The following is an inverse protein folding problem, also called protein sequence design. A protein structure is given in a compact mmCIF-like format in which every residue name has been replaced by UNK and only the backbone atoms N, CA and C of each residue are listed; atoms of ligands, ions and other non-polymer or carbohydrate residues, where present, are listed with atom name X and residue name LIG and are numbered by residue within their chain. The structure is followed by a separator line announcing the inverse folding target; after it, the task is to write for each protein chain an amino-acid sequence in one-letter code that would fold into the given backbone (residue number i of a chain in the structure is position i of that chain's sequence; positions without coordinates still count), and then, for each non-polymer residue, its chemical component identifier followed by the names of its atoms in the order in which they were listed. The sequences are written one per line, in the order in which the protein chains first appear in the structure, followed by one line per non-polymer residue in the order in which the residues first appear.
data_IF_931576127342
#
_entry.id   IF_931576127342
#
_cell.length_a   1.000
_cell.length_b   1.000
_cell.length_c   1.000
_cell.angle_alpha   90.00
_cell.angle_beta   90.00
_cell.angle_gamma   90.00
#
_symmetry.space_group_name_H-M   'P 1'
#
loop_
_entity.id
_entity.type
_entity.pdbx_description
1 polymer ?
#
# COMPACT_ATOMS: atom_id res chain seq x y z
N UNK A 1 42.20 -9.11 -45.43
CA UNK A 1 41.96 -7.96 -44.20
C UNK A 1 40.05 -8.24 -44.38
N UNK A 2 39.65 -9.20 -43.28
CA UNK A 2 38.12 -8.99 -43.40
C UNK A 2 37.36 -7.97 -42.61
N UNK A 3 36.37 -6.99 -43.11
CA UNK A 3 35.48 -6.40 -42.57
C UNK A 3 34.60 -6.73 -41.80
N UNK A 4 35.13 -7.32 -40.57
CA UNK A 4 33.56 -7.62 -39.69
C UNK A 4 32.75 -6.62 -39.74
N UNK A 5 31.82 -6.55 -39.96
CA UNK A 5 30.74 -5.29 -40.23
C UNK A 5 30.09 -6.16 -39.41
N UNK A 6 30.10 -5.14 -38.12
CA UNK A 6 29.40 -5.61 -36.61
C UNK A 6 27.73 -5.30 -37.26
N UNK A 7 27.22 -5.81 -36.79
CA UNK A 7 25.96 -6.04 -37.05
C UNK A 7 24.97 -5.00 -36.46
N UNK A 8 23.85 -4.05 -37.90
CA UNK A 8 23.29 -3.13 -37.49
C UNK A 8 22.61 -3.28 -35.96
N UNK A 9 22.79 -2.27 -35.23
CA UNK A 9 22.43 -1.87 -33.84
C UNK A 9 20.78 -1.62 -33.98
N UNK A 10 20.03 -2.80 -33.27
CA UNK A 10 18.93 -2.92 -32.68
C UNK A 10 18.49 -1.41 -32.99
N UNK A 11 17.19 -0.85 -34.10
CA UNK A 11 16.85 0.20 -33.77
C UNK A 11 16.27 0.81 -32.70
N UNK A 12 15.61 -0.60 -31.97
CA UNK A 12 14.63 -0.19 -30.41
C UNK A 12 15.97 0.01 -29.40
N UNK A 13 16.98 -0.73 -29.51
CA UNK A 13 17.88 -0.44 -28.55
C UNK A 13 18.83 0.74 -28.32
N UNK A 14 18.82 1.83 -29.71
CA UNK A 14 19.26 2.75 -30.18
C UNK A 14 18.69 3.62 -29.92
N UNK A 15 17.07 4.02 -29.86
CA UNK A 15 16.04 4.78 -29.22
C UNK A 15 16.16 4.80 -27.72
N UNK A 16 16.19 3.36 -27.16
CA UNK A 16 16.04 3.17 -25.92
C UNK A 16 17.19 3.47 -24.92
N UNK A 17 18.11 3.23 -25.54
CA UNK A 17 19.69 3.96 -24.86
C UNK A 17 20.09 5.57 -24.78
N UNK A 18 18.74 6.07 -25.57
CA UNK A 18 18.82 7.74 -25.42
C UNK A 18 18.09 7.93 -24.35
N UNK A 19 17.38 6.96 -23.67
CA UNK A 19 16.36 7.50 -22.62
C UNK A 19 16.88 8.18 -21.55
N UNK A 20 18.31 7.14 -21.21
CA UNK A 20 19.48 6.85 -20.27
C UNK A 20 20.83 8.09 -20.43
N UNK A 21 20.98 8.74 -19.60
CA UNK A 21 22.29 9.06 -19.19
C UNK A 21 23.65 7.77 -19.32
N UNK A 22 24.75 8.69 -19.55
CA UNK A 22 25.95 7.88 -20.21
C UNK A 22 26.64 7.20 -18.65
N UNK A 23 25.95 7.83 -17.47
CA UNK A 23 26.45 7.63 -15.95
C UNK A 23 25.72 5.99 -16.28
N UNK A 24 23.75 6.41 -16.41
CA UNK A 24 23.03 4.96 -15.56
C UNK A 24 23.30 4.10 -16.90
N UNK A 25 23.48 4.44 -18.03
CA UNK A 25 24.24 2.90 -19.18
C UNK A 25 25.30 2.16 -18.75
N UNK A 26 26.18 3.07 -17.90
CA UNK A 26 27.46 2.36 -17.28
C UNK A 26 27.29 1.44 -16.39
N UNK A 27 26.46 2.24 -15.47
CA UNK A 27 25.80 1.66 -13.52
C UNK A 27 25.25 0.35 -14.07
N UNK A 28 24.16 0.37 -15.61
CA UNK A 28 23.66 -0.61 -15.72
C UNK A 28 24.17 -2.19 -16.38
N UNK A 29 25.55 -1.29 -17.17
CA UNK A 29 26.21 -2.49 -17.74
C UNK A 29 26.96 -2.96 -17.08
N UNK A 30 27.22 -2.92 -15.72
CA UNK A 30 28.22 -3.26 -14.99
C UNK A 30 27.47 -4.26 -14.05
N UNK A 31 26.09 -3.84 -13.36
CA UNK A 31 24.94 -4.65 -13.34
C UNK A 31 24.61 -6.25 -13.87
N UNK A 32 24.26 -5.87 -15.18
CA UNK A 32 24.36 -6.94 -16.27
C UNK A 32 25.45 -7.55 -16.45
N UNK A 33 26.75 -7.20 -16.02
CA UNK A 33 27.93 -8.10 -16.26
C UNK A 33 28.24 -9.07 -14.95
N UNK A 34 27.96 -8.32 -14.49
CA UNK A 34 27.99 -9.32 -12.32
C UNK A 34 26.94 -10.14 -12.75
N UNK A 35 25.95 -10.11 -12.78
CA UNK A 35 24.39 -10.98 -13.36
C UNK A 35 24.93 -12.12 -14.33
N UNK A 36 25.36 -11.62 -15.36
CA UNK A 36 25.44 -12.79 -16.41
C UNK A 36 26.95 -13.30 -15.83
N UNK A 37 27.83 -13.23 -15.15
CA UNK A 37 29.00 -13.92 -14.72
C UNK A 37 28.50 -15.04 -13.35
N UNK A 38 27.72 -14.71 -13.01
CA UNK A 38 26.45 -16.04 -11.97
C UNK A 38 26.05 -16.61 -12.93
N UNK A 39 25.38 -16.44 -14.28
CA UNK A 39 24.93 -17.16 -15.22
C UNK A 39 25.79 -18.32 -15.66
N UNK A 40 27.19 -18.69 -15.30
CA UNK A 40 28.21 -19.57 -16.05
C UNK A 40 28.03 -18.82 -17.58
N UNK A 41 27.66 -17.49 -18.09
CA UNK A 41 27.57 -17.52 -19.68
C UNK A 41 28.44 -16.87 -19.96
N UNK A 42 29.82 -16.75 -19.19
CA UNK A 42 31.05 -16.02 -19.80
C UNK A 42 30.73 -14.25 -19.80
N UNK A 43 29.66 -13.76 -19.09
CA UNK A 43 29.38 -12.38 -19.33
C UNK A 43 28.32 -11.98 -20.49
N UNK A 44 28.36 -12.83 -21.07
CA UNK A 44 27.36 -13.17 -22.58
C UNK A 44 25.87 -13.00 -22.13
N UNK A 45 25.29 -13.35 -21.45
CA UNK A 45 23.69 -13.09 -20.90
C UNK A 45 23.50 -13.44 -19.64
N UNK A 46 21.79 -12.80 -18.99
CA UNK A 46 21.85 -13.12 -17.53
C UNK A 46 20.49 -14.22 -18.03
N UNK A 47 20.66 -15.96 -16.91
CA UNK A 47 20.29 -16.21 -16.98
C UNK A 47 18.43 -16.19 -15.99
N UNK A 48 17.21 -17.42 -16.55
CA UNK A 48 16.58 -17.06 -15.47
C UNK A 48 16.56 -17.00 -13.94
N UNK A 49 17.16 -18.29 -13.91
CA UNK A 49 17.46 -19.16 -12.14
C UNK A 49 18.37 -17.54 -11.52
N UNK A 50 19.33 -16.90 -12.41
CA UNK A 50 19.79 -15.67 -11.66
C UNK A 50 19.25 -14.82 -11.51
N UNK A 51 18.42 -14.15 -12.46
CA UNK A 51 17.81 -12.93 -12.22
C UNK A 51 16.56 -13.31 -11.44
N UNK A 52 15.45 -14.18 -11.30
CA UNK A 52 14.65 -14.82 -10.42
C UNK A 52 15.29 -14.70 -8.84
N UNK A 53 16.75 -15.22 -9.04
CA UNK A 53 17.34 -14.75 -7.92
C UNK A 53 17.67 -13.52 -7.21
N UNK A 54 18.00 -12.58 -8.08
CA UNK A 54 18.40 -11.34 -7.97
C UNK A 54 16.81 -10.19 -7.40
N UNK A 55 16.11 -11.02 -8.37
CA UNK A 55 14.16 -9.91 -8.36
C UNK A 55 14.01 -10.77 -6.81
N UNK A 56 14.11 -12.01 -5.94
CA UNK A 56 13.56 -12.30 -5.29
C UNK A 56 11.98 -13.09 -5.59
N UNK A 57 11.78 -13.39 -7.25
CA UNK A 57 10.86 -13.71 -7.60
C UNK A 57 10.83 -14.93 -7.78
N UNK A 58 9.97 -16.08 -7.78
CA UNK A 58 10.30 -17.46 -8.24
C UNK A 58 8.42 -17.62 -8.53
N UNK A 59 8.57 -18.57 -9.68
CA UNK A 59 7.69 -19.53 -9.67
C UNK A 59 6.71 -18.33 -11.20
N UNK A 60 5.40 -18.65 -11.43
CA UNK A 60 4.84 -18.33 -12.77
C UNK A 60 5.31 -16.49 -13.01
N UNK A 61 5.39 -15.51 -11.85
CA UNK A 61 5.24 -13.90 -11.97
C UNK A 61 6.73 -13.92 -12.38
N UNK A 62 8.09 -14.61 -11.70
CA UNK A 62 9.30 -14.67 -11.95
C UNK A 62 9.23 -14.93 -12.92
N UNK A 63 9.07 -16.17 -14.01
CA UNK A 63 9.36 -16.62 -15.30
C UNK A 63 8.67 -15.38 -16.13
N UNK A 64 7.17 -14.80 -15.80
CA UNK A 64 6.36 -13.64 -17.06
C UNK A 64 7.54 -12.43 -16.85
N UNK A 65 8.16 -12.13 -15.65
CA UNK A 65 8.98 -10.91 -15.63
C UNK A 65 10.19 -11.07 -16.83
N UNK A 66 10.96 -12.38 -16.44
CA UNK A 66 12.06 -12.42 -17.52
C UNK A 66 11.50 -12.58 -19.27
N UNK A 67 10.31 -13.57 -19.22
CA UNK A 67 9.52 -13.48 -20.39
C UNK A 67 9.78 -12.00 -21.05
N UNK A 68 9.03 -11.19 -20.38
CA UNK A 68 8.99 -9.85 -20.74
C UNK A 68 10.41 -8.94 -21.08
N UNK A 69 10.86 -8.90 -20.19
CA UNK A 69 12.42 -8.42 -20.45
C UNK A 69 12.95 -8.65 -21.16
N UNK A 70 12.99 -10.03 -21.35
CA UNK A 70 13.78 -11.01 -22.48
C UNK A 70 13.36 -10.97 -23.90
N UNK A 71 12.22 -9.77 -23.92
CA UNK A 71 11.42 -9.51 -25.32
C UNK A 71 10.67 -10.36 -26.07
N UNK A 72 10.35 -11.35 -25.04
CA UNK A 72 9.59 -12.92 -24.99
C UNK A 72 10.25 -13.66 -26.68
N UNK A 73 11.75 -13.42 -26.08
CA UNK A 73 12.59 -13.89 -27.16
C UNK A 73 12.34 -15.96 -26.84
N UNK A 74 12.07 -16.34 -26.00
CA UNK A 74 11.84 -17.66 -25.34
C UNK A 74 13.55 -18.48 -25.79
N UNK A 75 14.20 -18.16 -26.18
CA UNK A 75 15.76 -18.39 -25.61
C UNK A 75 15.97 -18.52 -24.55
N UNK A 76 15.76 -18.42 -23.23
CA UNK A 76 16.43 -18.44 -21.85
C UNK A 76 17.72 -17.59 -21.53
N UNK A 77 17.81 -16.44 -22.59
CA UNK A 77 18.74 -15.57 -22.57
C UNK A 77 18.47 -14.30 -22.22
N UNK A 78 18.82 -13.46 -21.53
CA UNK A 78 18.48 -11.78 -21.06
C UNK A 78 19.59 -11.18 -21.78
N UNK A 79 19.30 -10.55 -22.83
CA UNK A 79 20.79 -9.88 -23.53
C UNK A 79 21.10 -8.58 -22.60
N UNK A 80 22.06 -7.98 -22.68
CA UNK A 80 22.32 -6.41 -22.10
C UNK A 80 21.50 -5.08 -22.85
N UNK A 81 21.18 -6.15 -24.39
CA UNK A 81 20.09 -4.70 -25.28
C UNK A 81 18.70 -4.78 -24.67
N UNK A 82 18.51 -6.67 -24.33
CA UNK A 82 16.82 -6.47 -23.72
C UNK A 82 16.87 -5.95 -22.45
N UNK A 83 18.11 -5.64 -22.26
CA UNK A 83 17.45 -5.19 -20.32
C UNK A 83 17.76 -3.65 -20.36
N UNK A 84 18.60 -3.14 -21.43
CA UNK A 84 18.22 -1.57 -21.71
C UNK A 84 16.78 -1.29 -22.33
N UNK A 85 16.29 -2.07 -23.46
CA UNK A 85 14.97 -1.97 -23.99
C UNK A 85 14.44 -1.66 -22.60
N UNK A 86 14.01 -2.86 -21.77
CA UNK A 86 12.62 -3.60 -20.88
C UNK A 86 12.66 -2.06 -19.92
N UNK A 87 14.12 -1.60 -19.56
CA UNK A 87 14.27 -0.52 -18.76
C UNK A 87 13.89 0.58 -19.16
N UNK A 88 14.44 0.88 -20.74
CA UNK A 88 13.71 2.20 -20.64
C UNK A 88 12.03 2.08 -21.25
N UNK A 89 11.46 1.34 -21.30
CA UNK A 89 9.74 1.11 -21.03
C UNK A 89 9.35 1.40 -19.30
N UNK A 90 9.76 0.96 -18.79
CA UNK A 90 9.34 0.50 -17.79
C UNK A 90 10.13 1.80 -16.27
N UNK A 91 11.67 1.84 -16.64
CA UNK A 91 12.46 3.09 -15.85
C UNK A 91 12.11 4.62 -16.36
N UNK A 92 11.78 4.96 -17.80
CA UNK A 92 11.92 6.24 -18.69
C UNK A 92 10.78 6.28 -19.36
N UNK A 93 9.43 5.80 -19.11
CA UNK A 93 8.47 5.27 -20.31
C UNK A 93 7.66 6.25 -19.53
N UNK A 94 6.36 6.90 -20.33
CA UNK A 94 4.70 7.24 -19.83
C UNK A 94 4.68 6.25 -18.65
N UNK A 95 3.57 7.00 -17.49
CA UNK A 95 2.85 6.29 -17.03
C UNK A 95 2.02 4.99 -17.67
N UNK A 96 1.43 5.57 -18.75
CA UNK A 96 0.68 4.26 -19.24
C UNK A 96 1.64 3.31 -20.09
N UNK A 97 2.96 3.57 -20.61
CA UNK A 97 3.95 2.69 -21.00
C UNK A 97 3.92 1.67 -19.75
N UNK A 98 4.19 2.17 -18.38
CA UNK A 98 4.79 1.41 -17.18
C UNK A 98 3.19 0.53 -16.73
N UNK A 99 2.42 1.11 -17.16
CA UNK A 99 1.04 0.42 -16.27
C UNK A 99 0.82 -1.02 -17.51
N UNK A 100 0.77 -0.62 -18.70
CA UNK A 100 0.98 -1.46 -20.01
C UNK A 100 1.88 -2.56 -20.13
N UNK A 101 2.97 -2.53 -19.29
CA UNK A 101 3.80 -2.93 -19.07
C UNK A 101 3.17 -4.07 -17.74
N UNK A 102 2.99 -3.65 -16.95
CA UNK A 102 2.67 -4.24 -15.57
C UNK A 102 1.12 -5.21 -16.09
N UNK A 103 0.44 -4.83 -16.68
CA UNK A 103 -0.76 -5.63 -17.27
C UNK A 103 -0.07 -7.05 -18.08
N UNK A 104 0.86 -6.28 -19.06
CA UNK A 104 1.26 -7.74 -19.56
C UNK A 104 1.91 -9.02 -18.32
N UNK A 105 2.51 -8.24 -17.69
CA UNK A 105 3.05 -8.82 -16.41
C UNK A 105 2.25 -9.42 -15.72
N UNK A 106 0.91 -9.21 -15.18
CA UNK A 106 0.21 -9.78 -14.38
C UNK A 106 -0.72 -10.99 -15.20
N UNK A 107 -0.52 -10.74 -16.84
CA UNK A 107 -0.84 -12.32 -17.21
C UNK A 107 0.45 -13.14 -17.16
N UNK A 108 0.32 -14.53 -16.41
CA UNK A 108 1.38 -14.90 -16.07
C UNK A 108 1.57 -16.62 -16.68
N UNK A 109 0.22 -16.47 -17.62
CA UNK A 109 0.19 -17.66 -18.60
C UNK A 109 0.96 -17.36 -19.56
N UNK A 110 0.62 -16.38 -20.00
CA UNK A 110 1.45 -15.57 -21.95
C UNK A 110 0.85 -16.22 -22.33
N UNK A 111 -0.49 -16.18 -22.63
CA UNK A 111 -1.84 -16.08 -23.44
C UNK A 111 -2.22 -14.95 -23.72
N UNK A 112 -2.06 -13.99 -23.45
CA UNK A 112 -2.67 -12.24 -23.85
C UNK A 112 -3.98 -12.30 -23.30
N UNK A 113 -4.26 -13.02 -22.00
CA UNK A 113 -5.95 -13.23 -21.54
C UNK A 113 -5.48 -12.97 -20.08
N UNK A 114 -5.73 -11.85 -19.30
CA UNK A 114 -5.95 -11.70 -18.04
C UNK A 114 -6.81 -12.30 -17.15
N UNK A 115 -6.86 -13.70 -17.01
CA UNK A 115 -7.68 -14.43 -16.43
C UNK A 115 -7.80 -14.36 -14.63
N UNK A 116 -9.11 -14.68 -13.78
CA UNK A 116 -9.22 -14.46 -12.69
C UNK A 116 -7.91 -15.89 -11.97
N UNK A 117 -7.32 -16.70 -12.60
CA UNK A 117 -6.26 -17.20 -12.09
C UNK A 117 -5.27 -16.94 -12.61
N UNK A 118 -4.68 -15.71 -12.99
CA UNK A 118 -3.05 -15.32 -13.27
C UNK A 118 -3.60 -14.29 -12.16
N UNK A 119 -4.52 -13.71 -12.02
CA UNK A 119 -4.42 -13.01 -11.17
C UNK A 119 -4.34 -13.76 -9.70
N UNK A 120 -4.95 -14.60 -9.28
CA UNK A 120 -4.88 -15.80 -8.10
C UNK A 120 -3.41 -15.83 -8.01
N UNK A 121 -2.81 -16.64 -9.08
CA UNK A 121 -1.40 -16.81 -9.11
C UNK A 121 -0.45 -15.44 -8.62
N UNK A 122 -0.37 -14.29 -9.22
CA UNK A 122 -0.15 -13.05 -9.30
C UNK A 122 -0.18 -12.95 -7.47
N UNK A 123 -1.13 -12.91 -7.11
CA UNK A 123 -1.78 -12.72 -5.79
C UNK A 123 -0.76 -13.06 -4.52
N UNK A 124 -1.01 -14.85 -5.13
CA UNK A 124 -0.35 -16.01 -4.38
C UNK A 124 1.28 -15.03 -4.16
N UNK A 125 2.06 -15.07 -5.49
CA UNK A 125 3.49 -14.77 -5.42
C UNK A 125 3.53 -13.39 -4.46
N UNK A 126 2.74 -12.21 -4.35
CA UNK A 126 3.07 -11.41 -3.96
C UNK A 126 2.66 -11.42 -2.12
N UNK A 127 2.05 -11.86 -1.83
CA UNK A 127 1.93 -12.22 -0.22
C UNK A 127 3.16 -13.13 0.30
N UNK A 128 3.59 -14.56 -0.75
CA UNK A 128 4.57 -15.12 -0.24
C UNK A 128 5.63 -13.93 -0.01
N UNK A 129 6.24 -13.26 -0.87
CA UNK A 129 7.45 -12.43 -1.22
C UNK A 129 6.86 -11.56 0.17
N UNK A 130 5.69 -10.62 0.27
CA UNK A 130 5.58 -9.72 1.36
C UNK A 130 5.68 -10.12 2.69
N UNK A 131 4.66 -11.24 2.98
CA UNK A 131 4.56 -11.68 4.52
C UNK A 131 5.44 -13.34 5.31
N UNK A 132 5.70 -13.88 3.92
CA UNK A 132 6.27 -15.68 4.71
C UNK A 132 7.58 -16.02 4.35
N UNK A 133 8.62 -14.97 3.80
CA UNK A 133 9.81 -15.13 3.58
C UNK A 133 9.92 -17.02 3.17
N UNK A 134 11.03 -17.33 3.26
CA UNK A 134 11.66 -18.51 2.34
C UNK A 134 11.32 -19.68 2.86
N UNK A 135 10.94 -19.65 4.19
CA UNK A 135 11.09 -20.98 5.00
C UNK A 135 9.25 -21.73 5.91
N UNK A 136 8.76 -20.13 5.54
CA UNK A 136 7.50 -21.11 6.39
C UNK A 136 6.50 -22.05 5.50
N UNK A 137 5.69 -23.29 6.50
CA UNK A 137 5.32 -23.94 5.66
C UNK A 137 3.90 -23.48 5.36
N UNK A 138 3.14 -23.62 3.91
CA UNK A 138 1.71 -23.39 3.62
C UNK A 138 0.83 -23.54 4.78
N UNK A 139 0.34 -22.68 5.39
CA UNK A 139 -0.99 -23.05 5.92
C UNK A 139 -1.84 -22.25 5.10
N UNK A 140 -2.41 -23.43 4.16
CA UNK A 140 -3.06 -23.47 2.75
C UNK A 140 -3.90 -22.67 2.85
N UNK A 141 -5.14 -22.76 4.19
CA UNK A 141 -6.52 -22.30 4.16
C UNK A 141 -6.87 -21.15 4.23
N UNK A 142 -6.30 -20.13 4.98
CA UNK A 142 -6.53 -19.20 5.77
C UNK A 142 -5.31 -17.88 4.94
N UNK A 143 -4.43 -18.13 4.10
CA UNK A 143 -4.22 -17.73 2.98
C UNK A 143 -5.12 -17.42 1.81
N UNK A 144 -5.40 -18.46 1.20
CA UNK A 144 -6.78 -18.77 0.10
C UNK A 144 -7.92 -17.73 0.22
N UNK A 145 -8.20 -17.77 1.53
CA UNK A 145 -9.42 -17.11 2.09
C UNK A 145 -9.20 -15.42 1.82
N UNK A 146 -7.57 -14.96 2.15
CA UNK A 146 -7.00 -13.33 2.10
C UNK A 146 -6.85 -12.96 0.30
N UNK A 147 -6.47 -14.16 -0.07
CA UNK A 147 -6.48 -13.84 -1.40
C UNK A 147 -7.52 -13.69 -2.38
N UNK A 148 -8.64 -14.33 -2.03
CA UNK A 148 -9.89 -14.18 -2.39
C UNK A 148 -10.33 -12.96 -2.09
N UNK A 149 -10.07 -12.63 -0.82
CA UNK A 149 -10.93 -10.72 -0.92
C UNK A 149 -10.30 -9.72 -1.87
N UNK A 150 -9.19 -10.06 -2.12
CA UNK A 150 -8.18 -9.02 -3.27
C UNK A 150 -8.72 -9.33 -4.70
N UNK A 151 -8.83 -11.03 -5.06
CA UNK A 151 -9.16 -10.81 -6.21
C UNK A 151 -10.52 -10.63 -6.39
N UNK A 152 -11.49 -10.70 -5.22
CA UNK A 152 -12.96 -10.03 -5.40
C UNK A 152 -13.16 -8.45 -5.77
N UNK A 153 -12.10 -7.98 -5.80
CA UNK A 153 -11.99 -6.64 -5.68
C UNK A 153 -11.56 -6.11 -7.75
N UNK A 154 -11.27 -7.28 -8.51
CA UNK A 154 -11.10 -7.59 -9.85
C UNK A 154 -12.31 -7.86 -10.70
N UNK A 155 -12.66 -6.84 -12.03
CA UNK A 155 -13.61 -6.93 -12.34
C UNK A 155 -13.05 -7.68 -14.03
N UNK A 156 -14.11 -8.57 -14.55
CA UNK A 156 -13.75 -9.08 -15.74
C UNK A 156 -14.50 -8.70 -16.77
N UNK A 157 -14.03 -7.59 -17.51
CA UNK A 157 -15.71 -7.36 -18.81
C UNK A 157 -15.37 -7.57 -19.95
N UNK A 158 -13.77 -8.01 -20.90
CA UNK A 158 -13.33 -8.78 -21.70
C UNK A 158 -13.79 -9.77 -22.03
N UNK A 159 -15.39 -10.47 -23.16
CA UNK A 159 -15.44 -11.72 -23.55
C UNK A 159 -14.13 -11.66 -24.63
N UNK A 160 -14.09 -13.22 -24.27
CA UNK A 160 -13.12 -13.59 -24.91
C UNK A 160 -13.72 -14.30 -26.39
N UNK A 161 -13.75 -14.09 -27.35
CA UNK A 161 -14.14 -14.41 -28.72
C UNK A 161 -14.04 -16.11 -28.62
N UNK A 162 -15.30 -16.53 -28.96
CA UNK A 162 -14.80 -18.29 -28.86
C UNK A 162 -14.70 -18.82 -27.77
N UNK A 163 -14.89 -18.23 -26.48
CA UNK A 163 -14.82 -18.90 -25.41
C UNK A 163 -15.99 -17.63 -24.29
N UNK A 164 -16.28 -18.92 -23.01
CA UNK A 164 -17.55 -18.55 -22.14
C UNK A 164 -16.38 -17.99 -20.44
N UNK A 165 -15.00 -17.75 -20.99
CA UNK A 165 -13.86 -16.86 -19.76
C UNK A 165 -14.38 -15.43 -20.19
N UNK A 166 -14.51 -14.91 -19.44
CA UNK A 166 -14.16 -13.48 -19.03
C UNK A 166 -13.01 -13.04 -18.65
N UNK A 167 -12.24 -12.12 -19.54
CA UNK A 167 -10.87 -11.48 -19.05
C UNK A 167 -11.16 -10.54 -19.04
N UNK A 168 -9.92 -9.86 -17.85
CA UNK A 168 -9.59 -8.44 -17.23
C UNK A 168 -9.37 -7.55 -18.54
N UNK A 169 -10.29 -6.48 -18.71
CA UNK A 169 -9.37 -5.77 -19.60
C UNK A 169 -8.44 -4.39 -19.16
N UNK A 170 -7.45 -3.74 -19.82
CA UNK A 170 -6.54 -2.72 -19.33
C UNK A 170 -7.00 -1.81 -18.67
N UNK A 171 -8.06 -1.37 -18.64
CA UNK A 171 -9.26 -0.07 -18.34
C UNK A 171 -9.51 -1.34 -16.78
N UNK A 172 -10.08 -2.60 -16.99
CA UNK A 172 -10.38 -3.24 -15.57
C UNK A 172 -9.20 -3.26 -14.43
N UNK A 173 -8.06 -3.73 -15.15
CA UNK A 173 -6.89 -3.64 -14.66
C UNK A 173 -6.68 -2.22 -13.64
N UNK A 174 -6.24 -1.09 -14.35
CA UNK A 174 -6.31 0.04 -13.81
C UNK A 174 -7.37 0.41 -12.67
N UNK A 175 -8.79 -0.09 -13.05
CA UNK A 175 -9.48 0.08 -11.78
C UNK A 175 -8.88 -0.94 -10.82
N UNK A 176 -8.53 -1.65 -10.87
CA UNK A 176 -8.16 -2.95 -10.03
C UNK A 176 -7.27 -1.87 -8.85
N UNK A 177 -6.23 -1.78 -9.56
CA UNK A 177 -4.95 -0.84 -8.88
C UNK A 177 -5.31 0.02 -8.10
N UNK A 178 -6.25 0.53 -8.48
CA UNK A 178 -6.77 1.87 -7.91
C UNK A 178 -7.53 1.71 -6.78
N UNK A 179 -8.19 0.35 -6.76
CA UNK A 179 -9.17 -0.19 -5.30
C UNK A 179 -7.67 -0.74 -4.73
N UNK A 180 -6.95 -1.46 -4.91
CA UNK A 180 -5.53 -1.99 -4.54
C UNK A 180 -4.15 -1.37 -4.56
N UNK A 181 -4.34 -0.07 -4.34
CA UNK A 181 -3.03 0.84 -4.25
C UNK A 181 -1.53 0.01 -3.90
N UNK A 182 -1.57 -0.86 -2.92
CA UNK A 182 -0.76 -2.01 -2.27
C UNK A 182 0.30 -2.80 -3.31
N UNK A 183 -1.04 -3.21 -4.17
CA UNK A 183 -0.76 -4.04 -5.25
C UNK A 183 -0.16 -3.54 -6.54
N UNK A 184 -0.68 -2.39 -6.37
CA UNK A 184 -0.11 -1.40 -7.66
C UNK A 184 1.43 -1.09 -7.08
N UNK A 185 1.47 -0.55 -6.45
CA UNK A 185 2.91 -0.04 -5.72
C UNK A 185 3.94 -1.78 -5.66
N UNK A 186 3.37 -2.75 -5.35
CA UNK A 186 4.30 -3.67 -5.20
C UNK A 186 4.31 -4.00 -6.18
N UNK A 187 3.50 -4.19 -7.59
CA UNK A 187 3.79 -4.73 -8.84
C UNK A 187 5.48 -3.61 -9.53
N UNK A 188 5.02 -2.57 -9.39
CA UNK A 188 5.78 -1.60 -9.78
C UNK A 188 7.00 -1.43 -9.24
N UNK A 189 7.24 -1.82 -8.10
CA UNK A 189 8.40 -1.89 -7.65
C UNK A 189 9.69 -3.44 -7.55
N UNK A 190 8.38 -4.13 -8.67
CA UNK A 190 9.47 -5.44 -9.19
C UNK A 190 9.88 -4.81 -10.55
N UNK A 191 9.57 -3.59 -10.96
CA UNK A 191 10.56 -3.47 -11.83
C UNK A 191 11.96 -2.44 -11.48
N UNK A 192 12.02 -2.01 -10.06
CA UNK A 192 13.48 -1.81 -9.60
C UNK A 192 13.92 -2.59 -9.01
N UNK A 193 15.40 -2.55 -9.18
CA UNK A 193 16.17 -3.12 -8.22
C UNK A 193 15.61 -3.38 -6.37
N UNK A 194 16.08 -4.68 -6.63
CA UNK A 194 15.71 -5.13 -4.90
C UNK A 194 16.78 -3.82 -4.00
N UNK A 195 15.72 -3.54 -2.83
CA UNK A 195 16.46 -2.62 -1.84
C UNK A 195 15.80 -2.55 -0.65
N UNK A 196 16.41 -2.63 0.28
CA UNK A 196 16.18 -2.75 1.67
C UNK A 196 14.92 -2.09 1.82
N UNK A 197 13.63 -2.35 1.76
CA UNK A 197 12.26 -1.10 2.03
C UNK A 197 12.20 -0.81 0.57
N UNK A 198 11.43 -1.71 -0.29
CA UNK A 198 11.71 -2.07 -1.42
C UNK A 198 9.95 -1.30 -0.98
N UNK A 199 9.68 -0.40 -2.27
CA UNK A 199 8.26 0.19 -2.07
C UNK A 199 7.17 -0.52 -2.12
N UNK A 200 5.85 -0.54 -1.85
CA UNK A 200 4.96 -1.18 -1.45
C UNK A 200 4.88 -2.68 -0.94
N UNK A 201 6.24 -3.25 -0.25
CA UNK A 201 6.49 -4.51 0.31
C UNK A 201 6.50 -4.32 1.89
N UNK A 202 6.40 -3.14 2.61
CA UNK A 202 6.60 -2.54 3.89
C UNK A 202 5.04 -2.59 4.53
N UNK A 203 5.16 -3.89 5.61
CA UNK A 203 4.04 -3.91 5.99
C UNK A 203 4.14 -3.61 7.92
N UNK A 204 3.36 -2.59 8.03
CA UNK A 204 2.94 -1.58 9.26
C UNK A 204 3.33 -2.99 10.50
N UNK A 205 4.03 -2.62 11.33
CA UNK A 205 4.27 -3.12 12.95
C UNK A 205 3.26 -2.88 13.56
N UNK A 206 2.25 -3.71 13.74
CA UNK A 206 0.97 -3.69 14.89
C UNK A 206 1.39 -4.11 15.96
N UNK A 207 1.42 -3.17 17.03
CA UNK A 207 1.67 -3.24 18.66
C UNK A 207 0.13 -2.58 19.24
N UNK A 208 0.35 -3.92 19.74
CA UNK A 208 -0.88 -3.95 21.08
C UNK A 208 -0.84 -3.96 22.47
N UNK A 209 -1.52 -3.76 23.52
CA UNK A 209 -0.99 -3.79 24.79
C UNK A 209 -1.49 -5.36 25.27
N UNK A 210 -0.34 -5.46 26.11
CA UNK A 210 -0.47 -7.09 26.91
C UNK A 210 -1.55 -7.74 27.18
N UNK A 211 -2.14 -7.04 27.47
CA UNK A 211 -3.82 -7.57 28.02
C UNK A 211 -4.68 -8.13 26.55
N UNK A 212 -4.17 -7.64 25.40
CA UNK A 212 -5.30 -7.98 24.49
C UNK A 212 -4.88 -9.48 23.80
N UNK A 213 -5.72 -9.98 23.50
CA UNK A 213 -5.20 -11.37 22.69
C UNK A 213 -5.32 -10.82 21.15
N UNK A 214 -3.91 -10.95 20.08
CA UNK A 214 -3.50 -10.97 18.91
C UNK A 214 -5.30 -11.70 18.40
N UNK A 215 -5.93 -13.03 19.17
CA UNK A 215 -6.25 -13.17 18.10
C UNK A 215 -7.54 -12.66 17.48
N UNK A 216 -8.05 -11.78 18.77
CA UNK A 216 -9.32 -10.82 19.21
C UNK A 216 -9.11 -9.59 17.64
N UNK A 217 -8.12 -9.69 17.43
CA UNK A 217 -7.91 -8.21 16.53
C UNK A 217 -8.49 -8.48 15.22
N UNK A 218 -9.47 -7.81 14.84
CA UNK A 218 -9.83 -7.04 13.55
C UNK A 218 -8.59 -6.65 12.13
N UNK A 219 -7.44 -6.19 12.50
CA UNK A 219 -6.95 -5.38 11.55
C UNK A 219 -5.52 -6.54 12.04
N UNK A 220 -5.35 -7.38 10.32
CA UNK A 220 -4.64 -7.98 10.26
C UNK A 220 -3.39 -7.74 10.01
N UNK A 221 -2.22 -8.35 9.65
CA UNK A 221 -0.66 -7.61 9.02
C UNK A 221 -1.46 -7.18 7.22
N UNK A 222 -2.22 -8.15 6.50
CA UNK A 222 -2.49 -8.17 5.62
C UNK A 222 -3.55 -6.70 5.12
N UNK A 223 -4.68 -6.44 5.52
CA UNK A 223 -5.29 -5.54 6.11
C UNK A 223 -4.46 -4.21 6.69
N UNK A 224 -3.24 -4.17 7.17
CA UNK A 224 -2.81 -3.01 7.34
C UNK A 224 -1.59 -2.74 6.17
N UNK A 225 -1.35 -4.15 5.41
CA UNK A 225 -0.52 -3.62 4.10
C UNK A 225 -1.15 -3.33 3.32
N UNK A 226 -2.66 -3.47 3.04
CA UNK A 226 -3.48 -3.07 1.94
C UNK A 226 -3.72 -1.91 2.09
N UNK A 227 -4.19 -0.82 3.55
CA UNK A 227 -4.29 0.32 4.07
C UNK A 227 -3.29 1.16 4.51
N UNK A 228 -2.01 0.72 3.94
CA UNK A 228 -0.61 1.00 4.12
C UNK A 228 -0.37 1.65 2.65
N UNK A 229 -0.96 0.58 2.28
CA UNK A 229 -0.38 0.95 0.18
C UNK A 229 -0.95 2.27 -0.14
N UNK A 230 -1.90 2.89 0.20
CA UNK A 230 -2.80 4.08 0.66
C UNK A 230 -1.80 4.95 0.93
N UNK A 231 -0.81 5.01 2.13
CA UNK A 231 -0.11 5.96 3.05
C UNK A 231 1.87 5.98 2.42
N UNK A 232 1.88 7.41 2.64
CA UNK A 232 3.64 7.47 2.63
C UNK A 232 4.37 6.60 3.24
N UNK A 233 5.40 6.33 2.98
CA UNK A 233 6.67 5.38 3.37
C UNK A 233 7.11 5.64 5.14
N UNK A 234 6.89 6.76 5.29
CA UNK A 234 7.26 7.23 6.95
C UNK A 234 5.59 6.81 7.50
N UNK A 235 4.80 6.65 6.92
CA UNK A 235 3.74 5.92 7.98
C UNK A 235 3.28 4.74 8.31
N UNK A 236 4.42 3.90 7.21
CA UNK A 236 4.27 2.49 7.63
C UNK A 236 5.14 1.42 8.58
N UNK A 237 5.93 2.61 9.67
CA UNK A 237 6.66 1.87 10.34
C UNK A 237 5.40 0.80 11.51
N UNK A 238 4.91 2.02 12.62
CA UNK A 238 4.58 1.85 13.62
C UNK A 238 3.12 1.71 14.00
N UNK A 239 2.19 0.68 14.17
CA UNK A 239 0.73 0.92 13.76
C UNK A 239 -0.06 0.76 15.37
N UNK A 240 -0.27 1.62 16.76
CA UNK A 240 -0.37 1.02 17.54
C UNK A 240 -2.01 1.17 17.96
N UNK A 241 -2.81 0.04 18.71
CA UNK A 241 -4.17 0.31 19.54
C UNK A 241 -4.48 1.02 20.54
N UNK A 242 -5.29 2.33 19.97
CA UNK A 242 -6.09 2.94 21.13
C UNK A 242 -6.94 2.71 21.85
N UNK A 243 -7.87 2.07 20.96
CA UNK A 243 -9.29 1.20 21.49
C UNK A 243 -9.94 0.01 20.92
N UNK A 244 -10.55 -0.66 21.31
CA UNK A 244 -10.90 -1.97 20.85
C UNK A 244 -12.59 -2.15 21.99
N UNK A 245 -13.64 -1.97 20.70
CA UNK A 245 -14.78 -1.98 22.02
C UNK A 245 -15.09 -3.47 22.71
N UNK A 246 -14.48 -4.54 22.61
CA UNK A 246 -14.36 -5.78 23.62
C UNK A 246 -14.19 -5.59 24.67
N UNK A 247 -12.67 -4.72 24.68
CA UNK A 247 -11.94 -4.64 26.12
C UNK A 247 -12.03 -3.04 26.55
N UNK A 248 -12.29 -1.92 26.03
CA UNK A 248 -12.46 -0.57 26.57
C UNK A 248 -13.82 -0.41 26.32
N UNK A 249 -15.01 -1.24 26.13
CA UNK A 249 -16.53 -0.93 26.36
C UNK A 249 -17.15 0.10 25.02
N UNK A 250 -18.62 0.02 25.23
CA UNK A 250 -19.15 0.91 24.02
C UNK A 250 -19.13 2.51 24.41
N UNK A 251 -18.10 3.09 24.94
CA UNK A 251 -18.55 4.58 25.16
C UNK A 251 -17.64 5.52 24.48
N UNK A 252 -17.97 6.30 23.94
CA UNK A 252 -17.64 7.34 22.79
C UNK A 252 -16.87 8.09 23.39
N UNK A 253 -17.28 8.84 24.85
CA UNK A 253 -16.36 9.73 26.00
C UNK A 253 -15.09 8.46 26.28
N UNK A 254 -15.18 7.32 25.93
CA UNK A 254 -13.71 6.68 26.39
C UNK A 254 -13.11 6.43 24.74
N UNK A 255 -13.67 6.15 23.67
CA UNK A 255 -12.76 6.39 22.75
C UNK A 255 -12.47 7.69 22.16
N UNK A 256 -13.26 9.01 22.57
CA UNK A 256 -12.30 10.07 22.30
C UNK A 256 -11.47 10.19 23.52
N UNK A 257 -11.34 9.46 24.56
CA UNK A 257 -10.55 10.15 25.48
C UNK A 257 -8.94 9.49 25.69
N UNK A 258 -9.69 8.15 24.35
CA UNK A 258 -8.07 7.22 24.22
C UNK A 258 -7.27 8.12 22.85
N UNK A 259 -8.50 8.23 21.95
CA UNK A 259 -7.48 8.78 21.08
C UNK A 259 -7.11 10.43 20.67
N UNK A 260 -7.68 11.18 22.06
CA UNK A 260 -7.47 12.30 22.10
C UNK A 260 -6.59 12.35 22.78
N UNK A 261 -5.62 11.71 23.18
CA UNK A 261 -4.73 11.55 24.25
C UNK A 261 -3.32 11.71 23.34
N UNK A 262 -3.41 11.70 22.02
CA UNK A 262 -2.38 11.05 21.13
C UNK A 262 -2.77 11.35 20.04
N UNK A 263 -1.27 12.69 19.44
CA UNK A 263 -1.58 13.92 18.21
C UNK A 263 -1.57 12.88 17.08
N UNK A 264 -2.17 12.19 16.15
CA UNK A 264 -1.97 12.24 14.91
C UNK A 264 -2.58 11.16 13.63
N UNK A 265 -2.42 10.48 12.85
CA UNK A 265 -3.24 10.25 11.76
C UNK A 265 -3.74 8.72 12.52
N UNK A 266 -4.98 8.22 12.51
CA UNK A 266 -6.00 6.92 12.95
C UNK A 266 -6.71 6.17 12.18
N UNK A 267 -6.70 4.92 12.26
CA UNK A 267 -7.06 4.13 11.82
C UNK A 267 -8.30 3.10 12.18
N UNK A 268 -9.50 3.77 11.83
CA UNK A 268 -10.48 2.93 12.02
C UNK A 268 -10.84 2.08 11.69
N UNK A 269 -11.66 0.98 12.22
CA UNK A 269 -11.80 -0.36 11.49
C UNK A 269 -12.95 -0.94 12.39
N UNK A 270 -14.33 -1.11 11.25
CA UNK A 270 -15.57 -1.75 12.18
C UNK A 270 -15.51 -3.19 11.37
N UNK A 271 -16.22 -4.16 12.16
CA UNK A 271 -16.78 -5.58 11.54
C UNK A 271 -18.32 -5.13 12.29
N UNK A 272 -19.30 -5.16 10.99
CA UNK A 272 -20.54 -5.34 11.86
C UNK A 272 -21.06 -6.88 11.49
N UNK A 273 -22.53 -6.83 11.85
CA UNK A 273 -23.12 -8.50 12.73
C UNK A 273 -23.54 -8.65 10.88
N UNK A 274 -23.41 -8.21 9.88
CA UNK A 274 -23.39 -9.03 8.64
C UNK A 274 -21.60 -9.70 8.26
N UNK A 275 -21.21 -9.55 9.14
CA UNK A 275 -19.48 -10.17 8.57
C UNK A 275 -18.75 -9.29 8.14
N UNK A 276 -18.69 -8.09 7.28
CA UNK A 276 -18.33 -6.85 6.82
C UNK A 276 -17.36 -6.07 7.31
N UNK A 277 -16.36 -6.04 7.13
CA UNK A 277 -15.06 -5.20 7.49
C UNK A 277 -15.02 -3.90 6.92
N UNK A 278 -14.79 -2.74 7.33
CA UNK A 278 -14.50 -1.71 6.91
C UNK A 278 -13.70 -0.58 7.47
N UNK A 279 -13.81 0.72 7.16
CA UNK A 279 -13.51 1.82 7.99
C UNK A 279 -12.94 2.76 7.54
N UNK A 280 -12.20 3.64 7.92
CA UNK A 280 -11.78 4.76 7.28
C UNK A 280 -10.08 5.49 8.10
N UNK A 281 -9.35 5.48 7.18
CA UNK A 281 -7.89 6.56 7.45
C UNK A 281 -8.59 7.84 8.03
N UNK A 282 -8.08 8.98 8.93
CA UNK A 282 -8.08 9.78 9.31
C UNK A 282 -6.64 10.48 9.22
N UNK A 283 -6.44 11.48 8.63
CA UNK A 283 -4.71 12.35 8.74
C UNK A 283 -4.85 13.38 9.34
N UNK A 284 -5.64 13.47 10.12
CA UNK A 284 -5.88 14.32 11.50
C UNK A 284 -7.13 13.72 12.16
N UNK A 285 -6.67 14.57 13.88
CA UNK A 285 -6.83 14.16 14.83
C UNK A 285 -8.54 14.24 15.54
N UNK A 286 -9.01 13.62 15.56
CA UNK A 286 -10.36 13.34 15.89
C UNK A 286 -10.90 15.20 17.22
N UNK A 287 -12.06 15.94 16.31
CA UNK A 287 -11.92 17.48 17.08
C UNK A 287 -13.53 17.80 17.31
N UNK A 288 -13.90 17.74 18.70
CA UNK A 288 -15.41 17.73 18.41
C UNK A 288 -15.81 19.37 17.63
N UNK A 289 -16.58 18.94 16.81
CA UNK A 289 -16.76 20.06 16.07
C UNK A 289 -18.39 19.17 15.23
N UNK A 290 -19.49 20.85 15.19
CA UNK A 290 -20.55 20.62 14.62
C UNK A 290 -20.88 20.81 13.28
N UNK A 291 -19.93 20.51 12.69
CA UNK A 291 -19.56 20.67 11.06
C UNK A 291 -18.29 19.56 10.60
N UNK A 292 -18.47 19.70 9.48
CA UNK A 292 -17.12 18.56 8.65
C UNK A 292 -16.06 19.29 8.63
N UNK A 293 -14.64 18.81 8.56
CA UNK A 293 -13.46 19.04 8.70
C UNK A 293 -12.40 17.81 8.11
N UNK A 294 -11.21 18.31 8.34
CA UNK A 294 -10.06 17.50 7.49
C UNK A 294 -9.27 17.07 6.44
N UNK A 295 -9.32 16.97 6.26
CA UNK A 295 -8.13 16.90 4.47
C UNK A 295 -8.12 16.03 3.58
N UNK A 296 -7.33 15.83 2.55
CA UNK A 296 -7.45 14.77 0.74
C UNK A 296 -6.73 14.08 1.27
N UNK A 297 -6.09 13.80 2.27
CA UNK A 297 -5.52 12.59 2.71
C UNK A 297 -6.27 11.26 3.31
N UNK A 298 -7.32 12.05 3.77
CA UNK A 298 -8.18 10.75 4.52
C UNK A 298 -8.71 10.01 3.45
N UNK A 299 -9.46 8.74 4.02
CA UNK A 299 -9.73 7.63 2.78
C UNK A 299 -10.87 7.02 3.03
N UNK A 300 -11.86 6.44 2.75
CA UNK A 300 -12.35 5.00 3.04
C UNK A 300 -12.05 3.89 2.75
N UNK A 301 -12.34 2.22 2.81
CA UNK A 301 -12.07 1.20 2.60
C UNK A 301 -13.21 0.19 2.65
N UNK A 302 -13.19 -1.08 2.32
CA UNK A 302 -13.27 -2.26 2.77
C UNK A 302 -12.49 -3.18 2.55
N UNK A 303 -12.30 -3.89 3.50
CA UNK A 303 -11.80 -5.22 3.47
C UNK A 303 -12.07 -6.59 3.50
N UNK A 304 -13.52 -6.20 3.81
CA UNK A 304 -14.58 -7.92 3.71
C UNK A 304 -15.48 -7.49 3.60
N UNK A 305 -16.27 -8.42 1.77
CA UNK A 305 -16.07 -9.27 1.94
C UNK A 305 -15.15 -9.16 0.54
N UNK A 306 -14.52 -8.01 -0.09
CA UNK A 306 -13.79 -7.17 -0.96
C UNK A 306 -12.61 -5.90 -0.43
N UNK A 307 -11.35 -6.19 -1.04
CA UNK A 307 -10.83 -5.40 -0.76
C UNK A 307 -10.80 -3.87 -1.36
N UNK A 308 -10.77 -3.15 -0.78
CA UNK A 308 -10.73 -1.47 -1.94
C UNK A 308 -10.61 -0.34 -1.14
N UNK A 309 -9.96 0.43 -1.56
CA UNK A 309 -9.59 1.97 -1.32
C UNK A 309 -10.38 3.23 -1.48
N UNK A 310 -10.94 4.09 -1.25
CA UNK A 310 -12.08 5.22 -2.16
C UNK A 310 -11.34 6.37 -1.44
N UNK A 311 -10.25 7.06 -2.25
CA UNK A 311 -9.80 8.65 -1.95
C UNK A 311 -10.70 9.82 -2.23
N UNK A 312 -10.55 10.68 -1.47
CA UNK A 312 -11.59 11.48 -1.70
C UNK A 312 -11.53 12.01 -3.26
N UNK A 313 -12.78 12.13 -3.79
CA UNK A 313 -13.19 12.89 -5.40
C UNK A 313 -12.53 14.37 -5.42
N UNK A 314 -13.03 15.40 -4.25
CA UNK A 314 -12.51 16.76 -4.59
C UNK A 314 -13.63 17.52 -5.04
N UNK A 315 -14.87 16.53 -5.01
CA UNK A 315 -15.91 17.57 -5.01
C UNK A 315 -16.68 18.05 -4.13
N UNK A 316 -16.12 17.54 -2.61
CA UNK A 316 -16.54 18.79 -1.89
C UNK A 316 -15.26 18.50 -1.01
N UNK A 317 -15.69 19.38 0.53
CA UNK A 317 -14.88 19.20 1.53
C UNK A 317 -14.88 18.39 2.99
N UNK A 318 -16.71 17.80 2.40
CA UNK A 318 -16.76 16.98 3.62
C UNK A 318 -16.30 16.13 4.26
N UNK A 319 -14.99 15.77 5.33
CA UNK A 319 -14.45 14.43 4.67
C UNK A 319 -14.46 13.77 5.98
N UNK A 320 -14.40 14.15 7.28
CA UNK A 320 -13.88 13.74 8.49
C UNK A 320 -15.16 14.45 9.60
N UNK A 321 -15.89 13.92 10.21
CA UNK A 321 -17.08 14.42 11.59
C UNK A 321 -17.15 13.70 12.67
N UNK A 322 -16.81 14.43 13.94
CA UNK A 322 -16.90 14.22 15.06
C UNK A 322 -17.83 15.58 15.70
N UNK A 323 -18.93 14.84 16.39
CA UNK A 323 -20.27 15.47 17.15
C UNK A 323 -20.26 15.12 18.42
N UNK A 324 -20.24 15.24 19.30
CA UNK A 324 -20.43 15.33 20.74
C UNK A 324 -21.42 15.76 21.55
N UNK A 325 -22.55 15.58 22.23
CA UNK A 325 -23.32 16.94 22.86
C UNK A 325 -24.05 17.96 22.49
N UNK A 326 -24.35 17.44 21.48
CA UNK A 326 -25.32 18.18 20.59
C UNK A 326 -27.18 17.84 20.67
N UNK A 327 -27.36 18.69 21.18
CA UNK A 327 -29.09 18.59 21.20
C UNK A 327 -29.91 18.35 19.71
N UNK A 328 -29.33 19.34 18.76
CA UNK A 328 -30.20 19.19 17.67
C UNK A 328 -30.22 17.95 16.61
N UNK A 329 -31.21 17.54 16.30
CA UNK A 329 -31.47 16.13 15.29
C UNK A 329 -30.42 16.59 14.06
N UNK A 330 -30.30 18.29 13.92
CA UNK A 330 -29.36 18.34 12.49
C UNK A 330 -27.87 17.76 12.40
N UNK A 331 -27.70 17.79 13.79
CA UNK A 331 -26.25 17.65 14.07
C UNK A 331 -25.93 15.85 14.85
N UNK A 332 -25.80 14.70 14.19
CA UNK A 332 -25.67 13.81 14.34
C UNK A 332 -24.43 13.54 15.41
N UNK A 333 -24.94 13.21 16.56
CA UNK A 333 -23.74 13.00 17.71
C UNK A 333 -23.29 11.73 17.22
N UNK A 334 -21.49 11.47 17.07
CA UNK A 334 -21.17 10.09 16.68
C UNK A 334 -19.86 10.73 15.37
N UNK A 335 -18.89 9.60 15.44
CA UNK A 335 -18.04 9.98 14.21
C UNK A 335 -18.40 9.51 12.69
N UNK A 336 -18.52 10.41 11.70
CA UNK A 336 -18.88 10.02 10.29
C UNK A 336 -17.27 10.55 9.70
N UNK A 337 -17.57 9.97 8.16
CA UNK A 337 -16.99 10.23 6.47
C UNK A 337 -17.62 10.69 5.47
N UNK A 338 -17.17 12.04 5.24
CA UNK A 338 -18.13 11.81 3.90
C UNK A 338 -19.20 12.28 3.86
N UNK A 339 -19.60 12.82 2.67
CA UNK A 339 -21.22 12.96 2.20
C UNK A 339 -22.19 14.14 2.55
N UNK A 340 -22.83 14.49 4.01
CA UNK A 340 -23.68 15.31 4.05
C UNK A 340 -24.05 14.55 5.82
N UNK A 341 -24.95 15.91 6.45
CA UNK A 341 -25.02 15.68 7.65
C UNK A 341 -26.68 14.21 7.53
N UNK A 342 -26.73 13.54 8.96
CA UNK A 342 -27.17 12.53 8.28
C UNK A 342 -27.24 11.35 7.21
N UNK A 343 -26.55 12.16 5.96
CA UNK A 343 -26.03 10.62 4.74
C UNK A 343 -24.44 10.59 5.17
N UNK A 344 -24.51 9.98 5.76
CA UNK A 344 -22.61 9.71 5.35
C UNK A 344 -22.05 8.97 4.48
N UNK A 345 -21.06 8.59 3.85
CA UNK A 345 -20.30 6.91 3.35
C UNK A 345 -20.31 6.47 4.49
N UNK A 346 -19.91 6.93 5.58
CA UNK A 346 -19.63 6.04 7.23
C UNK A 346 -19.74 6.61 8.37
N UNK A 347 -21.14 6.37 9.16
CA UNK A 347 -20.94 7.10 10.09
C UNK A 347 -21.36 5.70 11.56
N UNK A 348 -20.84 6.15 12.71
CA UNK A 348 -21.08 5.61 13.91
C UNK A 348 -21.76 6.86 15.01
N UNK A 349 -22.86 5.90 15.31
CA UNK A 349 -23.36 7.29 16.48
C UNK A 349 -22.59 6.52 17.80
N UNK A 350 -22.41 8.21 18.62
CA UNK A 350 -22.02 7.82 19.81
C UNK A 350 -22.43 6.85 21.14
N UNK A 351 -23.40 5.90 20.64
CA UNK A 351 -23.50 4.59 21.61
C UNK A 351 -23.10 3.32 20.95
N UNK A 352 -22.30 3.65 19.45
CA UNK A 352 -21.40 2.65 19.13
C UNK A 352 -22.09 1.43 18.95
N UNK A 353 -23.53 1.42 19.23
CA UNK A 353 -24.80 0.78 18.30
C UNK A 353 -25.58 0.41 17.10
N UNK A 354 -24.95 1.51 16.72
CA UNK A 354 -25.70 1.61 15.50
C UNK A 354 -25.03 2.87 14.75
N UNK A 355 -25.29 2.98 12.95
CA UNK A 355 -24.54 3.45 12.00
C UNK A 355 -24.96 3.54 10.89
N UNK A 356 -24.18 4.02 10.17
CA UNK A 356 -24.96 3.99 8.55
C UNK A 356 -23.56 3.53 7.22
N UNK A 357 -23.90 3.41 6.29
CA UNK A 357 -23.15 3.71 5.43
C UNK A 357 -23.86 3.92 3.91
N UNK A 358 -23.45 4.86 3.35
CA UNK A 358 -24.26 5.41 2.07
C UNK A 358 -23.09 5.50 0.86
N UNK A 359 -23.71 5.10 -0.35
CA UNK A 359 -23.01 6.36 -1.84
C UNK A 359 -22.55 7.32 -1.37
N UNK A 360 -21.25 7.39 -1.60
CA UNK A 360 -20.66 8.93 -1.31
C UNK A 360 -20.35 9.81 -2.29
N UNK A 361 -20.36 10.75 -2.41
CA UNK A 361 -19.91 11.73 -3.59
C UNK A 361 -18.26 11.85 -3.23
N UNK A 362 -18.29 12.42 -1.70
CA UNK A 362 -16.82 12.47 -0.91
C UNK A 362 -15.73 11.94 -1.79
N UNK A 363 -15.37 10.77 -1.48
CA UNK A 363 -14.78 9.32 -1.63
C UNK A 363 -15.23 8.47 -2.52
N UNK A 364 -16.34 9.00 -3.74
CA UNK A 364 -16.77 8.16 -4.41
C UNK A 364 -17.28 7.01 -3.87
N UNK A 365 -17.15 6.25 -3.13
CA UNK A 365 -17.37 4.78 -2.18
C UNK A 365 -18.60 4.59 -2.56
N UNK A 366 -19.12 3.43 -2.92
CA UNK A 366 -20.12 2.52 -2.82
C UNK A 366 -20.26 2.13 -0.99
N UNK A 367 -21.64 2.20 -0.76
CA UNK A 367 -22.29 1.38 0.37
C UNK A 367 -21.48 0.40 0.71
N UNK A 368 -20.42 0.06 1.95
CA UNK A 368 -19.28 -0.64 2.67
C UNK A 368 -19.80 -1.41 3.36
N UNK A 369 -21.46 -1.68 3.43
CA UNK A 369 -21.71 -3.04 4.19
C UNK A 369 -22.43 -3.48 3.18
N UNK A 370 -23.49 -4.52 3.72
CA UNK A 370 -24.52 -5.14 2.65
C UNK A 370 -25.41 -4.14 2.78
N UNK A 371 -26.15 -3.91 3.82
CA UNK A 371 -26.72 -2.98 3.39
C UNK A 371 -26.82 -1.28 4.26
N UNK A 372 -27.61 -0.07 3.87
CA UNK A 372 -27.33 0.98 4.31
C UNK A 372 -26.56 1.00 6.06
N UNK A 373 -27.50 0.52 6.70
CA UNK A 373 -27.73 0.85 7.83
C UNK A 373 -27.02 -0.70 8.80
N UNK A 374 -26.28 -0.06 9.39
CA UNK A 374 -24.97 -1.09 10.08
C UNK A 374 -25.48 -0.98 11.40
N UNK A 375 -25.16 -2.04 11.77
CA UNK A 375 -24.91 -3.19 14.02
C UNK A 375 -23.58 -2.85 13.93
N UNK A 376 -22.81 -1.98 14.37
CA UNK A 376 -21.29 -2.75 14.64
C UNK A 376 -21.15 -3.85 15.51
N UNK A 377 -20.28 -4.86 15.60
CA UNK A 377 -19.96 -6.19 16.08
C UNK A 377 -18.89 -5.66 16.86
N UNK A 378 -17.71 -5.14 16.52
CA UNK A 378 -16.15 -4.97 16.78
C UNK A 378 -16.00 -3.59 16.26
N UNK A 379 -15.47 -3.07 17.27
CA UNK A 379 -14.62 -1.42 16.45
C UNK A 379 -13.07 -1.63 17.05
N UNK A 380 -12.75 -1.11 16.54
CA UNK A 380 -10.85 -0.71 16.82
C UNK A 380 -10.76 0.75 16.28
N UNK A 381 -9.44 1.28 16.83
CA UNK A 381 -8.57 2.71 16.28
C UNK A 381 -7.13 2.46 16.77
N UNK A 382 -7.04 2.17 15.74
CA UNK A 382 -4.67 2.08 15.50
C UNK A 382 -4.25 3.73 15.04
N UNK A 383 -3.60 3.83 16.23
CA UNK A 383 -2.90 5.34 15.85
C UNK A 383 -1.83 4.98 14.93
N UNK A 384 -1.79 5.31 13.87
CA UNK A 384 -0.59 5.53 13.08
C UNK A 384 0.70 6.47 13.25
N UNK A 385 1.58 5.54 13.85
CA UNK A 385 3.41 6.19 14.39
C UNK A 385 4.22 6.60 13.47
N UNK A 386 4.24 8.03 12.53
CA UNK A 386 4.96 8.51 11.29
C UNK A 386 6.49 7.98 11.93
N UNK A 387 7.34 7.40 11.19
CA UNK A 387 9.20 7.53 11.34
C UNK A 387 9.78 8.81 11.43
N UNK A 388 10.16 9.21 13.17
CA UNK A 388 10.82 10.14 13.51
C UNK A 388 9.69 10.87 14.59
N UNK A 389 9.11 10.30 14.72
CA UNK A 389 7.96 10.83 16.28
C UNK A 389 8.36 10.72 17.12
N UNK A 390 9.06 9.62 17.41
CA UNK A 390 9.28 8.64 18.74
C UNK A 390 10.13 9.79 19.00
N UNK A 391 10.96 10.28 18.78
CA UNK A 391 12.36 11.42 19.05
C UNK A 391 11.83 12.24 19.79
N UNK A 392 10.67 13.15 19.36
CA UNK A 392 10.20 14.18 20.23
C UNK A 392 9.42 14.31 21.51
N UNK A 393 9.17 12.72 21.83
CA UNK A 393 8.40 12.23 22.73
C UNK A 393 9.80 12.14 24.08
N UNK A 394 10.25 11.64 23.52
CA UNK A 394 11.43 10.90 24.73
C UNK A 394 12.94 12.20 24.93
N UNK A 395 12.99 13.30 23.84
CA UNK A 395 13.40 14.62 23.65
C UNK A 395 12.76 15.59 24.75
N UNK A 396 11.03 15.38 24.91
CA UNK A 396 10.76 16.07 25.82
C UNK A 396 10.71 15.71 27.05
N UNK A 397 10.57 14.21 27.47
CA UNK A 397 11.19 13.66 28.87
C UNK A 397 12.65 14.33 29.65
N UNK A 398 13.53 14.78 29.07
CA UNK A 398 14.28 15.56 29.71
C UNK A 398 14.22 17.07 30.68
N UNK A 399 14.08 16.43 31.97
CA UNK A 399 14.26 18.13 32.54
C UNK A 399 14.71 19.25 32.19
N UNK A 400 13.84 20.39 32.06
CA UNK A 400 14.26 21.63 31.59
C UNK A 400 15.30 22.04 32.41
N UNK A 401 15.80 21.60 33.59
CA UNK A 401 17.21 22.09 34.62
C UNK A 401 18.60 21.43 33.81
N UNK A 402 18.42 20.63 33.16
CA UNK A 402 19.84 19.48 32.66
C UNK A 402 19.31 20.34 31.03
N UNK A 403 18.65 20.47 30.37
CA UNK A 403 18.50 21.26 29.16
C UNK A 403 19.50 22.75 29.75
N UNK A 404 19.05 23.04 30.49
CA UNK A 404 19.90 24.35 30.84
C UNK A 404 21.40 24.11 31.58
N UNK A 405 21.55 22.87 31.98
CA UNK A 405 23.54 23.11 32.05
C UNK A 405 24.02 22.22 31.11
N UNK A 406 23.38 21.72 29.97
CA UNK A 406 24.01 21.31 28.80
C UNK A 406 24.17 22.16 28.09
N UNK A 407 23.63 23.60 28.00
CA UNK A 407 23.34 24.93 26.99
C UNK A 407 24.48 25.92 27.54
N UNK A 408 24.66 25.98 28.90
CA UNK A 408 25.81 26.75 29.68
C UNK A 408 27.10 25.95 29.47
N UNK A 409 27.02 24.59 29.57
CA UNK A 409 28.01 23.75 28.92
C UNK A 409 28.69 24.25 27.76
N UNK A 410 28.05 24.07 26.87
CA UNK A 410 28.07 24.84 25.54
C UNK A 410 28.44 25.86 25.30
N UNK A 411 27.82 26.61 25.97
CA UNK A 411 28.40 28.19 25.87
C UNK A 411 29.82 28.38 26.49
N UNK A 412 30.58 27.72 27.74
CA UNK A 412 31.38 27.52 28.35
C UNK A 412 32.48 27.38 27.20
N UNK A 413 32.24 26.44 26.26
CA UNK A 413 33.41 25.79 25.16
C UNK A 413 33.39 26.81 23.67
N UNK A 414 32.10 27.43 23.95
CA UNK A 414 32.29 28.72 22.33
C UNK A 414 33.42 29.98 23.05
N UNK A 415 34.03 29.83 24.41
CA UNK A 415 34.74 31.53 24.27
C UNK A 415 34.22 32.67 24.84
N UNK A 416 32.40 32.58 24.90
CA UNK A 416 31.56 33.72 24.83
C UNK A 416 31.35 34.23 26.30
N UNK A 417 31.96 33.59 27.29
CA UNK A 417 32.01 34.01 28.91
C UNK A 417 33.33 34.61 29.23
N UNK A 418 33.66 35.80 29.07
CA UNK A 418 34.19 36.47 29.90
C UNK A 418 34.41 38.00 28.99
N UNK A 419 34.00 38.63 28.54
CA UNK A 419 33.81 40.10 28.99
C UNK A 419 32.73 40.95 29.07
N UNK A 420 33.14 41.54 30.31
CA UNK A 420 32.10 42.02 30.91
C UNK A 420 33.22 42.66 31.91
N UNK A 421 34.30 43.60 31.53
CA UNK A 421 34.33 45.18 32.27
C UNK A 421 33.94 45.89 31.64
#
# INVERSE_FOLDING_TARGET
MGNSQSPPADPRFVSASRAFTKKELEDLKSLFLSLAAQSQSNGQYISPSVFETYFELRGPLGDRLFDLVSQQRKDQRLSFQDLVIAKATYEKGTNNDIEEFIYHLVDVSGDGIVSRSDLESVLIAIFEITFYGKDSEVGTTSHKDIVDIFLNAATFSKIVDGSAEESMSFEDFRNWCTLLPSVRKFLGSLLMPPDPGRLGSQVPCLVQGESIDPNALLLKKEYAWHIGGALSQLELEEWKLLYHSAYNGLSFNTFLGNVSNDDGPTVLIIKDREGYVYGGYVSQQWERHGDFYGDMRSFLYQLYPKASIFRPTGANSNIQWCAVNFSSEDIPNGIGFGGRANHFGLFLSASFDQGHTFNCTTFGSPCLSKSSRICPEVIECWRVVPKGAQRRHDAVKGNVLERFKEDRHMLNMVGLANSSE
#
